data_IF_577540809222
#
_entry.id   IF_577540809222
#
_cell.length_a   1.000
_cell.length_b   1.000
_cell.length_c   1.000
_cell.angle_alpha   90.00
_cell.angle_beta   90.00
_cell.angle_gamma   90.00
#
_symmetry.space_group_name_H-M   'P 1'
#
loop_
_entity.id
_entity.type
_entity.pdbx_description
1 polymer ?
#
# COMPACT_ATOMS: atom_id res chain seq x y z
N UNK A 1 -40.89 -25.01 10.69
CA UNK A 1 -40.75 -23.55 10.04
C UNK A 1 -39.40 -22.90 9.95
N UNK A 2 -39.08 -22.90 8.99
CA UNK A 2 -37.59 -22.54 9.22
C UNK A 2 -37.17 -21.35 9.60
N UNK A 3 -36.57 -20.32 9.59
CA UNK A 3 -36.19 -19.06 9.63
C UNK A 3 -35.46 -18.56 8.26
N UNK A 4 -36.30 -18.13 7.29
CA UNK A 4 -35.28 -17.61 5.69
C UNK A 4 -34.52 -16.34 5.91
N UNK A 5 -33.37 -17.17 5.49
CA UNK A 5 -32.26 -16.14 5.43
C UNK A 5 -32.50 -15.70 4.34
N UNK A 6 -32.35 -14.04 4.94
CA UNK A 6 -32.34 -12.59 3.85
C UNK A 6 -31.25 -12.12 3.61
N UNK A 7 -30.91 -12.48 2.46
CA UNK A 7 -29.84 -12.23 1.45
C UNK A 7 -29.66 -10.88 1.54
N UNK A 8 -29.15 -9.85 2.19
CA UNK A 8 -28.93 -8.61 2.14
C UNK A 8 -28.32 -8.47 0.97
N UNK A 9 -28.64 -7.67 -0.48
CA UNK A 9 -28.07 -7.55 -1.52
C UNK A 9 -27.71 -5.81 -1.52
N UNK A 10 -26.48 -5.43 -0.41
CA UNK A 10 -25.64 -4.52 -0.37
C UNK A 10 -24.76 -4.28 -1.18
N UNK A 11 -25.16 -4.22 -2.45
CA UNK A 11 -23.62 -3.87 -3.53
C UNK A 11 -23.18 -2.88 -2.94
N UNK A 12 -22.02 -3.00 -2.63
CA UNK A 12 -20.85 -1.53 -2.72
C UNK A 12 -21.16 -1.16 -4.19
N UNK A 13 -22.13 -0.16 -4.16
CA UNK A 13 -22.56 0.94 -5.23
C UNK A 13 -21.26 1.67 -5.04
N UNK A 14 -20.02 1.72 -5.59
CA UNK A 14 -19.16 2.85 -6.11
C UNK A 14 -19.71 3.25 -7.20
N UNK A 15 -20.71 3.95 -7.22
CA UNK A 15 -21.29 5.38 -7.79
C UNK A 15 -20.31 6.20 -9.07
N UNK A 16 -20.28 5.37 -9.88
CA UNK A 16 -19.43 6.13 -10.74
C UNK A 16 -19.16 5.30 -11.96
N UNK A 17 -19.96 4.71 -12.31
CA UNK A 17 -20.16 4.12 -14.00
C UNK A 17 -21.78 4.01 -14.72
N UNK A 18 -21.66 4.65 -15.75
CA UNK A 18 -22.68 4.25 -16.38
C UNK A 18 -23.35 3.31 -16.56
N UNK A 19 -24.68 3.13 -16.52
CA UNK A 19 -25.41 2.18 -16.50
C UNK A 19 -25.83 2.06 -18.34
N UNK A 20 -25.05 0.69 -18.52
CA UNK A 20 -25.64 -0.05 -19.51
C UNK A 20 -26.97 -0.94 -18.90
N UNK A 21 -28.08 -0.44 -20.03
CA UNK A 21 -29.62 -0.73 -19.89
C UNK A 21 -29.31 -2.33 -20.97
N UNK A 22 -30.13 -3.41 -20.26
CA UNK A 22 -30.72 -4.60 -21.09
C UNK A 22 -32.05 -3.90 -21.63
N UNK A 23 -32.48 -4.30 -22.86
CA UNK A 23 -33.73 -3.65 -23.59
C UNK A 23 -34.94 -5.01 -23.30
N UNK A 24 -36.00 -4.58 -22.60
CA UNK A 24 -37.25 -5.25 -22.67
C UNK A 24 -38.50 -4.74 -22.63
N UNK A 25 -38.79 -3.86 -23.94
CA UNK A 25 -40.38 -3.88 -24.17
C UNK A 25 -41.47 -3.32 -23.70
N UNK A 26 -41.67 -2.30 -23.90
CA UNK A 26 -42.94 -1.63 -24.28
C UNK A 26 -43.05 -0.23 -24.61
N UNK A 27 -44.44 -0.41 -25.66
CA UNK A 27 -44.49 0.90 -26.53
C UNK A 27 -45.24 1.77 -25.78
N UNK A 28 -45.41 3.21 -26.08
CA UNK A 28 -45.83 4.25 -26.91
C UNK A 28 -45.45 5.70 -26.60
N UNK A 29 -45.60 5.98 -28.17
CA UNK A 29 -45.39 7.70 -28.13
C UNK A 29 -44.87 8.76 -27.95
N UNK A 30 -44.26 9.33 -28.31
CA UNK A 30 -43.80 11.01 -28.69
C UNK A 30 -42.05 11.57 -28.64
N UNK A 31 -42.37 11.69 -30.11
CA UNK A 31 -41.55 13.47 -30.57
C UNK A 31 -39.97 13.40 -30.61
N UNK A 32 -39.24 13.61 -31.67
CA UNK A 32 -37.85 13.09 -32.41
C UNK A 32 -37.70 15.05 -31.55
N UNK A 33 -36.86 15.22 -30.79
CA UNK A 33 -35.69 16.34 -30.74
C UNK A 33 -34.47 15.65 -30.79
N UNK A 34 -33.30 15.77 -32.58
CA UNK A 34 -32.28 15.31 -32.65
C UNK A 34 -31.42 16.28 -31.85
N UNK A 35 -30.76 15.86 -30.66
CA UNK A 35 -29.78 16.81 -30.64
C UNK A 35 -27.87 16.15 -30.73
N UNK A 36 -27.65 15.90 -31.72
CA UNK A 36 -26.05 15.65 -32.22
C UNK A 36 -25.47 16.69 -31.00
N UNK A 37 -24.89 15.41 -30.35
CA UNK A 37 -23.63 16.08 -29.87
C UNK A 37 -22.25 15.17 -30.22
N UNK A 38 -21.36 16.02 -30.59
CA UNK A 38 -20.08 15.27 -31.19
C UNK A 38 -19.24 14.45 -30.17
N UNK A 39 -19.18 13.02 -30.62
CA UNK A 39 -18.01 12.95 -29.98
C UNK A 39 -16.84 13.12 -30.92
N UNK A 40 -15.72 14.24 -30.27
CA UNK A 40 -14.63 14.50 -29.91
C UNK A 40 -13.82 13.23 -29.89
N UNK A 41 -13.35 12.61 -29.94
CA UNK A 41 -11.83 11.97 -30.03
C UNK A 41 -10.89 12.71 -30.46
N UNK A 42 -9.87 13.11 -29.49
CA UNK A 42 -8.17 13.33 -29.76
C UNK A 42 -7.24 13.75 -28.62
N UNK A 43 -7.22 12.33 -28.05
CA UNK A 43 -5.86 12.48 -27.16
C UNK A 43 -4.84 13.73 -27.88
N UNK A 44 -4.26 14.10 -26.85
CA UNK A 44 -2.31 14.01 -26.94
C UNK A 44 -2.74 14.04 -25.51
N UNK A 45 -1.50 12.59 -24.82
CA UNK A 45 -0.64 13.32 -24.00
C UNK A 45 0.81 13.99 -25.01
N UNK A 46 0.87 15.51 -24.18
CA UNK A 46 2.11 16.07 -24.55
C UNK A 46 3.04 15.95 -23.50
N UNK A 47 3.79 14.31 -23.66
CA UNK A 47 5.34 14.14 -23.30
C UNK A 47 6.12 15.12 -23.30
N UNK A 48 5.92 16.04 -22.34
CA UNK A 48 6.76 16.96 -21.60
C UNK A 48 8.30 15.87 -21.26
N UNK A 49 8.85 15.57 -22.57
CA UNK A 49 10.77 14.53 -22.54
C UNK A 49 11.63 15.48 -21.53
N UNK A 50 10.94 15.04 -20.39
CA UNK A 50 12.05 15.35 -19.25
C UNK A 50 13.36 14.51 -20.22
N UNK A 51 14.36 14.87 -20.59
CA UNK A 51 15.38 14.65 -20.87
C UNK A 51 15.65 13.75 -19.56
N UNK A 52 15.79 12.53 -19.72
CA UNK A 52 16.39 11.96 -18.11
C UNK A 52 17.73 11.30 -18.31
N UNK A 53 18.69 12.08 -17.98
CA UNK A 53 19.66 11.89 -18.58
C UNK A 53 20.27 10.37 -17.62
N UNK A 54 20.77 9.26 -18.69
CA UNK A 54 20.63 8.13 -18.66
C UNK A 54 22.41 8.41 -18.22
N UNK A 55 23.06 8.18 -17.29
CA UNK A 55 24.33 8.13 -17.34
C UNK A 55 25.41 7.21 -16.65
N UNK A 56 26.07 6.89 -17.33
CA UNK A 56 27.04 5.48 -17.30
C UNK A 56 28.53 6.05 -16.51
N UNK A 57 28.46 5.19 -15.63
CA UNK A 57 29.56 5.82 -14.36
C UNK A 57 30.38 4.62 -14.02
N UNK A 58 31.80 4.66 -14.00
CA UNK A 58 32.68 4.13 -13.48
C UNK A 58 33.04 4.07 -11.90
N UNK A 59 32.46 3.27 -10.96
CA UNK A 59 32.60 3.42 -9.61
C UNK A 59 33.46 2.40 -8.55
N UNK A 60 34.50 2.37 -8.77
CA UNK A 60 35.38 1.69 -7.67
C UNK A 60 34.83 1.41 -6.20
N UNK A 61 34.74 0.09 -5.82
CA UNK A 61 34.20 -0.21 -4.25
C UNK A 61 34.76 -0.95 -3.86
N UNK A 62 35.74 -0.89 -2.96
CA UNK A 62 36.38 -1.70 -2.06
C UNK A 62 34.85 -2.23 -0.56
N UNK A 63 35.79 -3.70 -0.96
CA UNK A 63 35.40 -4.98 0.38
C UNK A 63 35.71 -4.28 1.62
N UNK A 64 34.63 -4.22 2.52
CA UNK A 64 34.51 -3.87 4.04
C UNK A 64 35.72 -4.18 4.53
N UNK A 65 36.18 -4.22 6.40
CA UNK A 65 36.86 -4.60 6.75
C UNK A 65 36.40 -6.50 7.36
N UNK A 66 35.04 -6.83 7.56
CA UNK A 66 34.29 -7.74 7.06
C UNK A 66 34.53 -8.42 6.11
N UNK A 67 35.18 -8.13 4.62
CA UNK A 67 35.09 -9.06 3.42
C UNK A 67 33.62 -9.21 2.51
N UNK A 68 32.55 -8.20 3.04
CA UNK A 68 31.47 -7.88 2.07
C UNK A 68 31.76 -6.58 1.20
N UNK A 69 31.12 -6.70 0.03
CA UNK A 69 30.73 -5.61 -0.19
C UNK A 69 29.77 -4.58 0.25
N UNK A 70 28.72 -4.90 1.22
CA UNK A 70 27.75 -3.82 1.76
C UNK A 70 27.05 -3.17 0.47
N UNK A 71 26.64 -4.27 -0.50
CA UNK A 71 25.75 -3.70 -1.28
C UNK A 71 24.22 -5.21 -1.26
N UNK A 72 23.29 -4.47 -1.27
CA UNK A 72 22.56 -5.73 -2.29
C UNK A 72 21.57 -5.42 -2.92
N UNK A 73 21.74 -6.08 -4.32
CA UNK A 73 20.91 -5.89 -5.99
C UNK A 73 20.01 -6.71 -6.04
N UNK A 74 18.72 -6.30 -6.58
CA UNK A 74 17.66 -6.88 -6.93
C UNK A 74 17.99 -8.41 -8.21
N UNK A 75 17.20 -9.03 -8.27
CA UNK A 75 16.89 -10.01 -9.86
C UNK A 75 17.70 -9.38 -11.17
N UNK A 76 17.93 -8.09 -11.25
CA UNK A 76 17.84 -7.08 -12.45
C UNK A 76 19.31 -6.32 -12.37
N UNK A 77 20.03 -6.97 -10.94
CA UNK A 77 21.60 -6.15 -10.23
C UNK A 77 21.41 -4.53 -10.18
N UNK A 78 20.11 -4.57 -9.87
CA UNK A 78 19.81 -3.09 -9.22
C UNK A 78 19.84 -2.71 -7.46
N UNK A 79 20.75 -1.75 -7.49
CA UNK A 79 21.39 -2.05 -5.96
C UNK A 79 19.92 -1.56 -5.40
N UNK A 80 19.90 -2.47 -4.29
CA UNK A 80 18.77 -2.16 -3.65
C UNK A 80 18.54 -2.20 -1.91
N UNK A 81 20.03 -2.27 -1.84
CA UNK A 81 20.90 -2.09 -0.08
C UNK A 81 21.97 -1.74 -0.38
N UNK A 82 22.33 -0.61 0.38
CA UNK A 82 23.91 -0.04 0.71
C UNK A 82 24.15 0.22 2.09
N UNK A 83 25.45 -0.51 2.27
CA UNK A 83 25.38 -0.57 4.07
C UNK A 83 26.89 -0.43 4.36
N UNK A 84 27.69 -0.36 3.03
CA UNK A 84 29.32 -0.50 2.78
C UNK A 84 29.70 0.16 1.69
N UNK A 85 29.23 1.21 1.12
CA UNK A 85 30.23 2.20 0.45
C UNK A 85 29.20 3.76 -0.16
N UNK A 86 29.59 4.65 -0.21
CA UNK A 86 29.14 5.81 -0.60
C UNK A 86 29.10 5.65 -2.30
N UNK A 87 30.10 4.85 -3.20
CA UNK A 87 30.17 5.26 -4.27
C UNK A 87 28.76 4.94 -4.86
N UNK A 88 28.47 3.37 -4.68
CA UNK A 88 26.59 2.89 -5.15
C UNK A 88 26.02 3.51 -4.54
N UNK A 89 24.36 4.24 -5.19
CA UNK A 89 23.45 4.43 -4.48
C UNK A 89 21.87 3.77 -4.85
N UNK A 90 21.28 3.35 -4.22
CA UNK A 90 20.22 3.06 -4.65
C UNK A 90 19.23 3.29 -5.78
N UNK A 91 18.86 2.37 -6.74
CA UNK A 91 18.53 2.69 -7.99
C UNK A 91 19.69 2.60 -9.35
N UNK A 92 21.18 2.38 -8.63
CA UNK A 92 22.16 2.35 -9.83
C UNK A 92 22.02 0.94 -10.21
N UNK A 93 21.55 0.78 -11.29
CA UNK A 93 21.83 -0.48 -12.03
C UNK A 93 23.54 -1.00 -12.65
N UNK A 94 23.62 -2.13 -12.13
CA UNK A 94 25.16 -2.48 -12.10
C UNK A 94 25.34 -3.47 -13.88
N UNK A 95 26.01 -2.67 -14.63
CA UNK A 95 25.93 -3.19 -15.89
C UNK A 95 27.33 -4.05 -16.20
N UNK A 96 28.22 -3.66 -15.62
CA UNK A 96 29.74 -4.54 -15.57
C UNK A 96 30.26 -4.41 -14.41
N UNK A 97 30.98 -5.37 -14.40
CA UNK A 97 32.01 -5.38 -13.16
C UNK A 97 33.67 -5.90 -13.75
N UNK A 98 34.81 -4.78 -13.37
CA UNK A 98 35.58 -5.14 -14.07
C UNK A 98 36.21 -5.55 -15.01
N UNK A 99 35.67 -4.79 -16.31
CA UNK A 99 34.92 -4.36 -17.68
C UNK A 99 34.43 -5.58 -17.76
N UNK A 100 33.95 -6.79 -17.19
CA UNK A 100 32.94 -7.50 -17.93
C UNK A 100 31.45 -7.31 -17.69
N UNK A 101 30.52 -7.67 -18.84
CA UNK A 101 29.59 -7.41 -18.95
C UNK A 101 28.73 -8.24 -17.78
N UNK A 102 27.95 -7.60 -17.37
CA UNK A 102 26.71 -8.81 -16.31
C UNK A 102 26.15 -9.50 -17.16
N UNK A 103 25.36 -8.80 -18.32
CA UNK A 103 24.40 -8.84 -18.89
C UNK A 103 22.96 -9.89 -18.14
N UNK A 104 22.72 -10.94 -18.63
CA UNK A 104 21.64 -11.85 -18.21
C UNK A 104 21.84 -12.09 -17.31
N UNK A 105 23.50 -12.57 -16.17
CA UNK A 105 23.72 -13.07 -14.87
C UNK A 105 23.13 -12.42 -13.61
N UNK A 106 23.14 -13.29 -12.54
CA UNK A 106 23.21 -12.12 -11.71
C UNK A 106 24.59 -11.86 -11.03
N UNK A 107 24.69 -10.80 -10.32
CA UNK A 107 26.08 -10.26 -9.97
C UNK A 107 27.11 -10.99 -9.59
N UNK A 108 26.30 -12.35 -8.56
CA UNK A 108 27.01 -12.79 -7.62
C UNK A 108 27.61 -14.15 -8.06
N UNK A 109 27.55 -14.22 -9.68
CA UNK A 109 27.95 -15.10 -10.73
C UNK A 109 29.15 -14.23 -11.77
N UNK A 110 29.11 -13.12 -11.40
CA UNK A 110 30.05 -12.59 -12.09
C UNK A 110 31.71 -11.79 -11.24
N UNK A 111 31.47 -11.72 -10.05
CA UNK A 111 32.06 -10.99 -8.74
C UNK A 111 33.32 -12.16 -8.86
N UNK A 112 34.47 -11.75 -9.68
CA UNK A 112 35.56 -12.66 -8.80
C UNK A 112 35.57 -12.88 -7.70
N UNK A 113 35.82 -14.37 -7.09
CA UNK A 113 35.96 -14.55 -5.58
C UNK A 113 37.15 -14.03 -4.88
N UNK A 114 37.41 -12.79 -4.01
CA UNK A 114 38.62 -12.83 -3.07
C UNK A 114 39.35 -11.76 -3.40
N UNK A 115 38.46 -10.55 -4.46
CA UNK A 115 38.81 -9.31 -4.87
C UNK A 115 38.75 -8.79 -3.81
N UNK A 116 39.60 -7.89 -3.08
CA UNK A 116 38.90 -6.96 -2.05
C UNK A 116 38.84 -5.13 -2.86
N UNK A 117 38.79 -4.96 -4.00
CA UNK A 117 38.15 -3.90 -4.98
C UNK A 117 37.73 -3.93 -6.35
N UNK A 118 36.52 -3.97 -6.36
CA UNK A 118 35.75 -4.07 -8.00
C UNK A 118 35.61 -2.75 -8.45
N UNK A 119 35.80 -2.39 -9.23
CA UNK A 119 35.33 -1.19 -10.55
C UNK A 119 33.89 -2.01 -11.00
N UNK A 120 32.89 -0.87 -11.19
CA UNK A 120 31.31 -1.39 -11.46
C UNK A 120 30.91 -0.25 -12.27
N UNK A 121 30.55 -0.78 -13.58
CA UNK A 121 29.84 0.05 -14.71
C UNK A 121 28.34 0.16 -14.22
N UNK A 122 27.95 1.19 -13.61
CA UNK A 122 26.63 1.60 -13.49
C UNK A 122 26.00 2.42 -14.29
N UNK A 123 24.76 2.28 -14.36
CA UNK A 123 23.38 2.96 -15.38
C UNK A 123 22.83 3.72 -14.12
N UNK A 124 22.92 4.64 -14.05
CA UNK A 124 22.02 5.81 -13.17
C UNK A 124 21.18 6.39 -14.16
N UNK A 125 19.71 5.60 -14.39
CA UNK A 125 18.25 6.55 -14.72
C UNK A 125 18.00 6.37 -14.23
N UNK A 126 16.93 7.65 -12.96
CA UNK A 126 16.33 7.97 -12.30
C UNK A 126 14.82 7.06 -12.55
N UNK A 127 14.39 6.81 -13.71
CA UNK A 127 12.92 6.41 -14.00
C UNK A 127 13.38 4.75 -13.46
N UNK A 128 14.24 4.31 -14.30
CA UNK A 128 14.49 2.28 -14.40
C UNK A 128 14.33 2.13 -12.38
N UNK A 129 15.61 3.36 -12.07
CA UNK A 129 15.85 3.47 -11.09
C UNK A 129 15.09 3.51 -9.55
N UNK A 130 13.82 4.44 -9.89
CA UNK A 130 12.66 4.76 -9.32
C UNK A 130 11.82 3.09 -9.34
N UNK A 131 11.64 2.76 -10.66
CA UNK A 131 11.17 1.72 -10.98
C UNK A 131 11.30 0.15 -10.19
N UNK A 132 12.59 -0.30 -10.14
CA UNK A 132 13.26 -0.95 -9.58
C UNK A 132 13.00 -1.00 -8.36
N UNK A 133 13.43 -0.01 -7.40
CA UNK A 133 13.10 0.34 -5.60
C UNK A 133 11.58 0.29 -5.61
N UNK A 134 10.63 0.33 -6.50
CA UNK A 134 9.40 0.24 -5.99
C UNK A 134 8.92 -1.62 -6.12
N UNK A 135 9.76 -2.02 -7.25
CA UNK A 135 9.30 -3.38 -7.15
C UNK A 135 10.15 -4.18 -6.00
N UNK A 136 11.26 -3.96 -5.39
CA UNK A 136 11.75 -4.07 -4.19
C UNK A 136 11.08 -3.57 -3.05
N UNK A 137 10.60 -2.72 -2.73
CA UNK A 137 9.25 -2.11 -1.67
C UNK A 137 8.36 -2.97 -2.00
N UNK A 138 7.34 -3.24 -2.73
CA UNK A 138 6.46 -3.67 -3.17
C UNK A 138 6.73 -5.27 -2.41
N UNK A 139 8.04 -6.08 -3.08
CA UNK A 139 8.22 -7.22 -2.30
C UNK A 139 8.66 -7.35 -1.10
N UNK A 140 8.93 -6.65 -0.18
CA UNK A 140 9.32 -6.24 1.33
C UNK A 140 8.65 -6.22 1.76
N UNK A 141 7.22 -5.40 1.33
CA UNK A 141 5.79 -5.20 1.82
C UNK A 141 5.17 -6.56 1.79
N UNK A 142 5.18 -7.11 0.92
CA UNK A 142 4.47 -8.18 0.58
C UNK A 142 5.27 -9.73 1.77
N UNK A 143 6.51 -9.59 1.85
CA UNK A 143 7.03 -10.78 2.69
C UNK A 143 6.92 -10.25 4.29
N UNK A 144 6.71 -9.12 4.40
CA UNK A 144 6.47 -8.37 5.57
C UNK A 144 5.27 -8.95 6.60
N UNK A 145 4.21 -9.29 5.53
CA UNK A 145 2.93 -9.52 5.81
C UNK A 145 2.19 -10.87 5.70
N UNK A 146 3.06 -11.19 5.28
CA UNK A 146 3.25 -13.72 5.11
C UNK A 146 4.10 -13.77 5.90
N UNK A 147 5.53 -13.56 6.29
CA UNK A 147 6.18 -14.21 7.10
C UNK A 147 6.13 -14.01 8.48
N UNK A 148 6.21 -14.88 9.59
CA UNK A 148 6.01 -14.88 10.98
C UNK A 148 7.64 -14.75 11.56
N UNK A 149 7.90 -13.34 11.05
CA UNK A 149 9.58 -12.98 11.21
C UNK A 149 9.59 -12.89 12.92
N UNK A 150 10.39 -13.55 13.37
CA UNK A 150 11.21 -13.47 14.97
C UNK A 150 11.26 -11.63 14.98
N UNK A 151 11.34 -10.92 15.98
CA UNK A 151 10.81 -10.05 16.60
C UNK A 151 12.62 -8.92 15.98
N UNK A 152 13.30 -9.53 15.90
CA UNK A 152 14.85 -9.25 15.43
C UNK A 152 14.58 -9.05 13.84
N UNK A 153 14.18 -10.06 13.07
CA UNK A 153 14.08 -10.18 11.92
C UNK A 153 13.30 -9.21 11.29
N UNK A 154 12.00 -9.55 12.01
CA UNK A 154 10.80 -8.42 12.22
C UNK A 154 10.99 -6.81 11.67
N UNK A 155 11.92 -6.12 12.50
CA UNK A 155 12.96 -4.90 12.87
C UNK A 155 13.67 -4.64 11.63
N UNK A 156 14.78 -6.17 11.61
CA UNK A 156 15.90 -5.40 10.27
C UNK A 156 14.89 -5.48 9.06
N UNK A 157 13.34 -5.97 9.05
CA UNK A 157 12.53 -5.69 7.63
C UNK A 157 12.27 -4.58 7.83
N UNK A 158 11.70 -3.43 8.66
CA UNK A 158 10.91 -2.57 9.00
C UNK A 158 12.24 -1.60 8.20
N UNK A 159 13.49 -1.72 8.99
CA UNK A 159 14.52 -1.04 9.25
C UNK A 159 14.89 -1.08 7.18
N UNK A 160 14.74 -1.86 6.47
CA UNK A 160 15.26 -2.14 5.13
C UNK A 160 14.32 -1.16 4.51
N UNK A 161 12.66 -1.51 4.63
CA UNK A 161 11.23 -0.86 4.23
C UNK A 161 11.87 0.66 4.22
N UNK A 162 12.11 0.96 5.52
CA UNK A 162 12.37 2.43 5.78
C UNK A 162 13.30 3.12 4.37
N UNK A 163 14.52 2.05 4.57
CA UNK A 163 15.42 2.33 3.49
C UNK A 163 14.92 2.46 2.37
N UNK A 164 14.48 1.64 1.50
CA UNK A 164 14.34 1.96 -0.24
C UNK A 164 12.78 2.84 0.43
N UNK A 165 11.88 3.00 1.08
CA UNK A 165 11.15 4.03 0.82
C UNK A 165 11.98 5.47 0.85
N UNK A 166 12.98 5.61 1.73
CA UNK A 166 13.42 7.04 1.91
C UNK A 166 14.42 7.45 0.42
N UNK A 167 14.99 6.37 -0.31
CA UNK A 167 15.57 6.23 -1.61
C UNK A 167 14.58 6.37 -2.48
N UNK A 168 13.81 5.73 -2.47
CA UNK A 168 12.23 6.09 -3.90
C UNK A 168 12.04 7.57 -3.80
N UNK A 169 11.89 8.28 -2.35
CA UNK A 169 11.38 9.84 -1.61
C UNK A 169 12.45 11.08 -2.47
N UNK A 170 13.92 10.61 -2.75
CA UNK A 170 14.57 10.97 -3.59
C UNK A 170 14.37 11.55 -4.67
N UNK A 171 13.25 10.57 -5.54
CA UNK A 171 12.60 10.41 -6.75
C UNK A 171 11.02 11.06 -7.04
N UNK A 172 11.12 11.82 -5.59
CA UNK A 172 9.64 12.20 -6.02
C UNK A 172 9.70 13.55 -6.99
N UNK A 173 9.29 13.56 -7.56
CA UNK A 173 8.63 14.84 -8.84
C UNK A 173 7.42 15.25 -7.66
N UNK A 174 7.16 16.90 -7.90
CA UNK A 174 6.43 17.18 -6.93
C UNK A 174 5.13 16.75 -7.04
N UNK A 175 4.34 17.21 -6.18
CA UNK A 175 2.76 16.68 -5.93
C UNK A 175 1.87 17.27 -6.93
N UNK A 176 1.40 16.30 -7.93
CA UNK A 176 -0.03 16.16 -8.39
C UNK A 176 -0.67 15.57 -8.47
N UNK A 177 -2.16 16.08 -8.55
CA UNK A 177 -3.32 16.17 -8.23
C UNK A 177 -4.31 14.83 -9.01
N UNK A 178 -3.90 14.90 -10.69
CA UNK A 178 -4.04 13.48 -11.19
C UNK A 178 -3.21 12.18 -10.50
N UNK A 179 -1.69 12.43 -10.35
CA UNK A 179 -1.56 11.31 -9.73
C UNK A 179 -1.85 10.98 -8.66
N UNK A 180 -2.64 11.09 -7.56
CA UNK A 180 -3.70 10.64 -6.82
C UNK A 180 -4.90 9.61 -7.24
N UNK A 181 -5.14 10.32 -8.42
CA UNK A 181 -6.54 9.97 -8.30
C UNK A 181 -6.83 8.13 -8.61
N UNK A 182 -7.78 7.32 -8.39
CA UNK A 182 -7.56 6.09 -8.35
C UNK A 182 -7.89 5.27 -6.62
N UNK A 183 -7.71 4.29 -6.97
CA UNK A 183 -7.75 3.13 -5.92
C UNK A 183 -6.15 2.41 -5.15
N UNK A 184 -6.42 2.93 -3.87
CA UNK A 184 -4.73 2.73 -3.36
C UNK A 184 -5.27 1.73 -1.89
N UNK A 185 -4.71 0.29 -2.39
CA UNK A 185 -4.68 -0.86 -1.63
C UNK A 185 -3.51 0.17 -0.44
N UNK A 186 -3.53 -0.05 0.51
CA UNK A 186 -2.74 -0.11 1.69
C UNK A 186 -2.11 -1.36 1.95
N UNK A 187 -0.32 -1.14 1.93
CA UNK A 187 0.50 -2.63 2.19
C UNK A 187 1.03 -2.45 2.90
N UNK A 188 1.79 -1.39 3.74
CA UNK A 188 2.25 -1.71 4.43
C UNK A 188 2.42 0.03 5.55
N UNK A 189 1.97 -0.29 6.88
CA UNK A 189 2.49 1.02 7.84
C UNK A 189 3.67 1.06 8.12
N UNK A 190 4.37 1.90 8.77
CA UNK A 190 5.37 1.51 9.63
C UNK A 190 4.58 2.07 11.19
N UNK A 191 3.78 2.36 11.07
CA UNK A 191 2.75 2.64 12.78
C UNK A 191 3.59 1.41 13.70
N UNK A 192 4.41 1.98 14.86
CA UNK A 192 5.03 0.94 15.54
C UNK A 192 4.28 0.62 16.94
N UNK A 193 3.36 1.54 17.21
CA UNK A 193 2.17 0.78 17.92
C UNK A 193 1.52 -0.29 16.79
N UNK A 194 1.65 -1.45 17.28
CA UNK A 194 0.76 -2.74 16.99
C UNK A 194 -0.77 -2.39 16.67
N UNK A 195 -1.32 -1.29 16.82
CA UNK A 195 -2.82 -0.57 16.58
C UNK A 195 -2.77 -0.07 15.17
N UNK A 196 -2.57 0.80 14.65
CA UNK A 196 -2.66 1.17 12.94
C UNK A 196 -3.17 0.70 12.23
N UNK A 197 -2.47 -0.62 12.22
CA UNK A 197 -2.74 -2.08 10.97
C UNK A 197 -4.73 -2.28 11.62
N UNK A 198 -4.27 -2.52 12.88
CA UNK A 198 -5.75 -3.33 13.83
C UNK A 198 -7.16 -2.59 14.11
N UNK A 199 -6.67 -0.95 14.46
CA UNK A 199 -7.67 0.13 14.90
C UNK A 199 -8.04 0.61 13.67
N UNK A 200 -7.73 0.85 12.55
CA UNK A 200 -7.82 1.30 11.36
C UNK A 200 -8.12 2.83 11.44
N UNK A 201 -8.47 3.25 10.51
CA UNK A 201 -8.94 4.97 10.18
C UNK A 201 -10.47 4.86 10.84
N UNK A 202 -10.76 3.56 10.27
CA UNK A 202 -12.77 3.69 10.95
C UNK A 202 -12.49 3.37 12.12
N UNK A 203 -11.74 2.95 12.90
CA UNK A 203 -11.89 2.79 14.45
C UNK A 203 -12.70 1.80 14.66
N UNK A 204 -13.01 1.13 13.74
CA UNK A 204 -13.69 -0.83 13.95
C UNK A 204 -12.94 -1.79 14.23
N UNK A 205 -11.86 -1.16 14.21
CA UNK A 205 -10.50 -2.57 14.59
C UNK A 205 -10.07 -1.86 16.04
N UNK A 206 -10.79 -1.12 16.80
CA UNK A 206 -10.58 -1.07 18.11
C UNK A 206 -11.81 -1.95 19.00
N UNK A 207 -12.46 -2.27 18.32
CA UNK A 207 -13.50 -2.83 19.29
C UNK A 207 -12.96 -4.41 19.30
N UNK A 208 -13.30 -4.88 20.46
CA UNK A 208 -12.78 -6.04 21.06
C UNK A 208 -13.40 -7.17 20.15
N UNK A 209 -12.22 -7.94 19.76
CA UNK A 209 -12.86 -9.32 18.68
C UNK A 209 -13.27 -8.63 17.28
N UNK A 210 -12.63 -7.61 17.04
CA UNK A 210 -12.74 -7.06 15.63
C UNK A 210 -11.08 -6.23 15.03
N UNK A 211 -11.19 -7.16 13.59
CA UNK A 211 -10.00 -6.42 13.72
C UNK A 211 -9.59 -6.11 11.95
N UNK A 212 -8.89 -5.06 11.64
CA UNK A 212 -9.04 -4.71 10.08
C UNK A 212 -8.28 -5.19 9.20
N UNK A 213 -8.60 -6.35 8.22
CA UNK A 213 -7.55 -7.23 7.12
C UNK A 213 -7.21 -6.73 6.23
N UNK A 214 -7.68 -5.78 5.52
CA UNK A 214 -7.66 -4.99 4.57
C UNK A 214 -8.04 -3.30 4.55
N UNK A 215 -7.24 -2.25 3.84
CA UNK A 215 -7.87 -1.36 4.05
C UNK A 215 -7.42 -0.37 2.12
N UNK A 216 -8.35 0.15 1.84
CA UNK A 216 -8.47 0.52 0.64
C UNK A 216 -8.17 2.61 0.81
N UNK A 217 -8.08 3.06 0.19
CA UNK A 217 -8.38 4.30 -0.05
C UNK A 217 -9.27 4.53 -1.76
N UNK A 218 -9.97 5.13 -2.21
CA UNK A 218 -10.22 6.37 -3.48
C UNK A 218 -10.02 7.73 -3.54
N UNK A 219 -9.39 7.83 -4.21
CA UNK A 219 -9.44 9.51 -4.07
C UNK A 219 -9.94 9.76 -6.02
N UNK A 220 -10.93 10.91 -5.90
CA UNK A 220 -11.83 11.35 -6.99
C UNK A 220 -11.59 12.55 -7.55
N UNK A 221 -11.82 13.31 -8.51
CA UNK A 221 -11.88 14.72 -8.38
C UNK A 221 -13.36 15.21 -8.31
N UNK A 222 -12.59 16.34 -7.56
CA UNK A 222 -14.02 17.30 -6.91
C UNK A 222 -15.27 18.02 -7.68
N UNK A 223 -16.05 16.66 -8.17
CA UNK A 223 -17.40 16.93 -8.41
C UNK A 223 -18.34 16.78 -7.92
N UNK A 224 -17.98 16.42 -7.18
CA UNK A 224 -18.94 14.95 -6.37
C UNK A 224 -18.94 15.66 -4.26
N UNK A 225 -19.81 15.67 -3.51
CA UNK A 225 -19.73 16.05 -2.43
C UNK A 225 -19.28 15.00 -1.52
N UNK A 226 -18.42 13.74 -1.87
CA UNK A 226 -17.52 12.87 -1.67
C UNK A 226 -17.16 12.62 -2.93
N UNK A 227 -15.72 13.26 -2.84
CA UNK A 227 -14.32 12.88 -3.63
C UNK A 227 -12.98 11.85 -2.84
N UNK A 228 -13.16 11.64 -1.32
CA UNK A 228 -12.52 10.63 -0.94
C UNK A 228 -13.22 10.10 -0.29
N UNK A 229 -12.71 8.85 0.02
CA UNK A 229 -13.23 7.48 0.73
C UNK A 229 -12.33 6.31 1.10
N UNK A 230 -12.19 5.91 2.63
CA UNK A 230 -11.36 5.07 3.08
C UNK A 230 -12.53 4.03 3.15
N UNK A 231 -11.81 2.78 2.61
CA UNK A 231 -13.03 1.83 3.10
C UNK A 231 -11.79 0.61 3.87
N UNK A 232 -12.55 -0.05 4.81
CA UNK A 232 -11.89 -1.01 5.38
C UNK A 232 -12.90 -2.29 5.51
N UNK A 233 -12.21 -3.53 5.51
CA UNK A 233 -12.91 -4.79 5.73
C UNK A 233 -12.26 -5.14 6.73
N UNK A 234 -13.33 -5.02 7.98
CA UNK A 234 -12.98 -5.06 9.42
C UNK A 234 -13.94 -7.12 9.55
N UNK A 235 -12.91 -8.20 9.87
CA UNK A 235 -13.48 -9.36 10.14
C UNK A 235 -14.27 -9.35 11.69
N UNK A 236 -14.70 -9.39 12.17
CA UNK A 236 -15.94 -9.88 13.90
C UNK A 236 -15.91 -10.55 13.92
N UNK A 237 -15.23 -11.46 15.03
CA UNK A 237 -15.53 -12.55 15.57
C UNK A 237 -17.15 -12.85 16.41
N UNK A 238 -17.55 -12.02 16.89
CA UNK A 238 -18.93 -12.05 17.31
C UNK A 238 -19.58 -12.30 16.75
N UNK A 239 -19.81 -11.88 15.20
CA UNK A 239 -20.93 -12.59 13.88
C UNK A 239 -20.13 -13.68 13.12
N UNK A 240 -18.92 -13.83 13.39
CA UNK A 240 -18.22 -14.57 12.27
C UNK A 240 -18.01 -14.32 11.05
N UNK A 241 -18.64 -12.91 10.89
CA UNK A 241 -18.33 -12.15 9.36
C UNK A 241 -17.17 -11.27 9.28
N UNK A 242 -16.81 -11.17 7.72
CA UNK A 242 -15.98 -9.55 7.19
C UNK A 242 -17.28 -8.73 6.80
N UNK A 243 -17.08 -7.50 7.51
CA UNK A 243 -17.75 -6.69 7.13
C UNK A 243 -17.36 -5.18 6.98
N UNK A 244 -17.25 -4.13 6.01
CA UNK A 244 -17.08 -3.59 5.24
C UNK A 244 -17.40 -1.68 6.67
N UNK A 245 -15.85 -1.07 6.66
CA UNK A 245 -16.20 0.08 7.13
C UNK A 245 -15.75 1.24 6.33
N UNK A 246 -16.66 2.34 6.53
CA UNK A 246 -15.97 3.25 5.35
C UNK A 246 -16.17 4.61 5.78
N UNK A 247 -15.13 5.59 5.89
CA UNK A 247 -14.94 6.87 6.00
C UNK A 247 -15.45 7.82 4.77
N UNK A 248 -16.11 8.49 4.68
CA UNK A 248 -16.48 9.29 3.23
C UNK A 248 -16.66 10.42 3.74
N UNK A 249 -15.83 11.57 2.49
CA UNK A 249 -15.57 12.85 2.73
C UNK A 249 -14.98 13.75 1.92
N UNK A 250 -13.92 14.51 1.62
CA UNK A 250 -13.95 15.34 0.70
C UNK A 250 -11.70 15.44 1.13
N UNK A 251 -11.12 15.42 0.18
CA UNK A 251 -9.77 15.57 0.51
C UNK A 251 -9.03 16.80 -0.79
N UNK A 252 -8.13 17.24 -0.24
CA UNK A 252 -7.45 18.57 -1.31
C UNK A 252 -5.89 18.38 -1.05
N UNK A 253 -4.84 18.77 -1.83
CA UNK A 253 -3.57 18.90 -1.81
C UNK A 253 -3.28 20.42 -1.75
N UNK A 254 -2.71 20.70 -0.78
CA UNK A 254 -2.00 21.80 -0.93
C UNK A 254 -0.15 21.66 -0.39
N UNK A 255 0.36 22.03 -1.73
CA UNK A 255 2.04 21.40 -2.02
C UNK A 255 2.14 19.97 -1.97
N UNK A 256 2.63 19.60 -0.80
CA UNK A 256 3.23 17.95 -1.01
C UNK A 256 1.84 17.68 0.52
N UNK A 257 1.26 18.61 1.05
CA UNK A 257 0.46 17.86 2.10
C UNK A 257 -1.06 17.62 2.05
N UNK A 258 -1.46 16.30 2.10
CA UNK A 258 -2.78 15.88 1.68
C UNK A 258 -3.47 16.08 2.77
N UNK A 259 -4.55 16.79 2.69
CA UNK A 259 -5.45 17.00 3.49
C UNK A 259 -6.98 15.65 3.64
N UNK A 260 -7.37 14.99 4.06
CA UNK A 260 -8.36 14.13 3.96
C UNK A 260 -9.23 14.61 5.43
N UNK A 261 -10.94 15.35 4.87
CA UNK A 261 -11.69 15.69 6.03
C UNK A 261 -12.95 14.63 5.16
N UNK A 262 -13.62 13.79 6.53
CA UNK A 262 -14.54 12.62 6.29
C UNK A 262 -15.22 13.14 7.40
N UNK A 263 -16.77 13.21 6.98
CA UNK A 263 -17.94 14.02 7.39
C UNK A 263 -19.14 12.66 7.31
N UNK A 264 -18.50 11.46 7.35
CA UNK A 264 -19.63 10.21 7.25
C UNK A 264 -18.77 8.95 7.54
N UNK A 265 -19.15 8.51 8.61
CA UNK A 265 -18.52 6.75 9.24
C UNK A 265 -19.97 5.65 8.20
N UNK A 266 -19.30 4.51 7.78
CA UNK A 266 -20.58 4.08 7.62
C UNK A 266 -20.36 2.66 7.90
N UNK A 267 -20.61 1.64 8.78
CA UNK A 267 -20.57 0.40 8.95
C UNK A 267 -21.91 -0.73 8.45
N UNK A 268 -21.21 -1.98 7.94
CA UNK A 268 -21.98 -2.41 7.32
C UNK A 268 -23.09 -2.00 6.32
N UNK A 269 -22.73 -1.20 6.00
CA UNK A 269 -23.94 -0.22 5.27
C UNK A 269 -25.08 1.04 5.62
N UNK A 270 -24.84 0.92 6.91
CA UNK A 270 -25.71 1.61 7.84
C UNK A 270 -24.63 3.24 8.03
N UNK A 271 -25.35 4.21 8.66
CA UNK A 271 -24.87 5.47 8.93
C UNK A 271 -24.67 5.21 10.65
N UNK A 272 -22.91 5.45 10.74
CA UNK A 272 -23.04 5.29 12.64
C UNK A 272 -22.61 6.17 13.05
N UNK A 273 -22.02 7.21 12.07
CA UNK A 273 -21.86 8.81 12.70
C UNK A 273 -21.52 9.78 11.75
N UNK A 274 -21.71 11.07 11.73
CA UNK A 274 -21.29 12.45 11.49
C UNK A 274 -20.08 13.09 11.66
N UNK A 275 -19.59 12.62 12.58
CA UNK A 275 -18.57 13.12 13.42
C UNK A 275 -17.59 13.94 12.37
N UNK A 276 -16.93 14.98 12.43
CA UNK A 276 -15.62 15.16 11.28
C UNK A 276 -14.11 14.55 11.84
N UNK A 277 -13.70 13.90 10.76
CA UNK A 277 -12.20 13.07 11.26
C UNK A 277 -11.71 14.10 10.59
N UNK A 278 -10.66 14.68 10.94
CA UNK A 278 -9.48 15.33 9.64
C UNK A 278 -8.28 14.01 9.91
N UNK A 279 -7.37 14.30 8.62
CA UNK A 279 -6.31 13.51 8.50
C UNK A 279 -5.62 14.24 8.09
N UNK A 280 -4.24 14.46 8.48
CA UNK A 280 -2.99 15.38 7.29
C UNK A 280 -2.30 14.06 7.23
N UNK A 281 -1.74 14.06 5.67
CA UNK A 281 -0.24 13.70 5.44
C UNK A 281 0.42 14.17 4.93
N UNK A 282 1.98 14.26 4.73
CA UNK A 282 2.55 14.57 3.68
C UNK A 282 3.63 13.54 2.95
N UNK A 283 2.53 13.81 1.20
CA UNK A 283 2.93 13.05 0.34
C UNK A 283 4.69 13.25 0.25
N UNK A 284 4.89 11.87 -0.04
CA UNK A 284 6.30 12.03 0.04
C UNK A 284 7.05 11.55 -1.43
N UNK A 285 5.99 10.44 -1.99
CA UNK A 285 6.58 9.54 -3.57
C UNK A 285 5.00 9.66 -4.20
N UNK A 286 4.65 9.93 -5.16
CA UNK A 286 3.77 9.42 -5.80
C UNK A 286 4.51 9.07 -7.41
N UNK A 287 3.74 7.57 -7.48
CA UNK A 287 3.35 7.41 -9.39
C UNK A 287 2.37 6.85 -9.16
N UNK A 288 2.71 5.92 -10.90
CA UNK A 288 1.43 5.04 -11.61
C UNK A 288 1.11 4.12 -10.43
N UNK A 289 2.32 3.72 -9.69
CA UNK A 289 2.12 1.62 -9.45
C UNK A 289 1.88 2.02 -7.92
N UNK A 290 2.76 2.89 -6.96
CA UNK A 290 2.71 3.09 -5.68
C UNK A 290 2.80 4.56 -5.45
N UNK A 291 2.28 4.57 -3.98
CA UNK A 291 2.46 6.16 -3.20
C UNK A 291 3.11 5.85 -1.87
N UNK A 292 3.87 6.78 -1.28
CA UNK A 292 4.47 7.05 0.09
C UNK A 292 3.93 8.51 0.52
N UNK A 293 3.12 7.95 1.68
CA UNK A 293 2.39 9.13 2.49
C UNK A 293 3.38 8.94 4.27
N UNK A 294 3.80 10.45 4.76
CA UNK A 294 3.73 10.30 6.11
C UNK A 294 3.10 10.99 6.66
N UNK A 295 2.33 10.20 7.54
CA UNK A 295 1.57 10.76 8.67
C UNK A 295 1.89 12.10 9.62
N UNK A 296 0.87 13.50 9.65
CA UNK A 296 1.67 14.18 10.31
C UNK A 296 0.20 14.26 11.53
N UNK A 297 1.48 14.87 12.58
CA UNK A 297 0.72 14.84 14.03
C UNK A 297 1.64 15.26 14.95
N UNK A 298 1.00 15.55 16.31
CA UNK A 298 1.99 15.94 17.72
C UNK A 298 2.25 14.62 18.19
N UNK A 299 1.08 13.72 18.09
CA UNK A 299 1.31 11.98 18.75
C UNK A 299 2.69 11.18 18.32
N UNK A 300 2.36 10.10 19.19
CA UNK A 300 3.49 8.80 18.79
C UNK A 300 3.37 8.40 17.56
N UNK A 301 2.46 9.02 16.77
CA UNK A 301 2.09 8.41 15.22
C UNK A 301 2.59 9.41 14.01
N UNK A 302 3.26 10.56 14.67
CA UNK A 302 3.78 11.05 13.77
C UNK A 302 5.31 10.97 12.67
N UNK A 303 5.05 11.21 11.21
CA UNK A 303 6.20 10.24 10.68
C UNK A 303 6.13 8.95 10.41
N UNK A 304 5.00 8.46 10.81
CA UNK A 304 4.46 7.23 10.19
C UNK A 304 4.63 6.79 8.85
N UNK A 305 5.32 5.56 7.89
CA UNK A 305 5.23 5.59 6.66
C UNK A 305 4.27 4.32 5.99
N UNK A 306 3.26 5.28 5.40
CA UNK A 306 2.24 4.18 4.92
C UNK A 306 2.46 4.33 3.22
N UNK A 307 2.56 2.90 2.64
CA UNK A 307 2.58 2.46 1.80
C UNK A 307 1.18 1.85 1.12
N UNK A 308 0.95 2.67 -0.43
CA UNK A 308 0.24 2.32 -0.82
C UNK A 308 0.04 2.11 -2.55
N UNK A 309 -0.02 0.56 -3.02
CA UNK A 309 -0.13 -0.01 -4.43
C UNK A 309 -1.63 0.71 -4.93
N UNK A 310 -1.50 1.01 -5.99
CA UNK A 310 -2.62 1.18 -7.10
C UNK A 310 -3.11 -0.14 -7.45
N UNK A 311 -4.41 0.41 -7.50
CA UNK A 311 -5.30 -0.97 -7.79
C UNK A 311 -6.61 -0.39 -8.89
N UNK A 312 -6.86 -1.47 -9.74
CA UNK A 312 -8.45 -1.66 -10.56
C UNK A 312 -9.53 -1.27 -9.91
N UNK A 313 -10.11 -0.90 -10.07
CA UNK A 313 -11.88 -0.66 -9.33
C UNK A 313 -11.96 -2.22 -9.24
N UNK A 314 -12.07 -2.88 -10.38
CA UNK A 314 -12.12 -4.50 -10.37
C UNK A 314 -11.41 -4.86 -9.28
N UNK A 315 -9.95 -4.98 -9.14
CA UNK A 315 -9.25 -5.62 -8.48
C UNK A 315 -10.00 -5.36 -6.83
N UNK A 316 -10.02 -4.32 -6.63
CA UNK A 316 -10.70 -3.64 -5.07
C UNK A 316 -12.13 -4.81 -5.33
N UNK A 317 -12.65 -4.48 -6.12
CA UNK A 317 -14.04 -5.07 -6.09
C UNK A 317 -13.95 -6.48 -5.72
N UNK A 318 -13.29 -7.27 -6.72
CA UNK A 318 -12.79 -8.72 -6.46
C UNK A 318 -12.48 -8.97 -5.28
N UNK A 319 -11.65 -8.09 -4.49
CA UNK A 319 -11.23 -8.98 -2.98
C UNK A 319 -11.77 -8.56 -2.06
N UNK A 320 -12.48 -7.30 -2.10
CA UNK A 320 -14.06 -7.18 -1.35
C UNK A 320 -14.99 -8.20 -0.89
N UNK A 321 -15.02 -8.63 -2.15
CA UNK A 321 -16.38 -9.66 -2.49
C UNK A 321 -15.57 -11.35 -1.89
N UNK A 322 -14.02 -11.68 -2.26
CA UNK A 322 -13.62 -12.62 -1.92
C UNK A 322 -13.46 -12.83 -0.21
N UNK A 323 -13.33 -11.40 0.59
CA UNK A 323 -13.00 -11.35 2.15
C UNK A 323 -14.81 -11.64 2.34
N UNK A 324 -15.37 -10.71 1.75
CA UNK A 324 -16.75 -10.86 2.20
C UNK A 324 -17.42 -12.39 2.22
N UNK A 325 -16.80 -13.01 1.59
CA UNK A 325 -17.81 -14.40 1.19
C UNK A 325 -17.35 -15.63 2.11
N UNK A 326 -15.76 -15.52 3.05
CA UNK A 326 -15.34 -16.17 3.86
C UNK A 326 -15.64 -16.23 5.30
N UNK A 327 -15.73 -17.07 6.01
CA UNK A 327 -16.32 -16.57 7.26
C UNK A 327 -15.11 -15.99 8.12
N UNK A 328 -14.78 -15.72 9.33
CA UNK A 328 -13.56 -15.25 10.06
C UNK A 328 -13.15 -16.32 10.74
N UNK A 329 -12.19 -17.24 9.61
CA UNK A 329 -11.42 -18.18 10.37
C UNK A 329 -10.64 -17.48 12.01
N UNK A 330 -10.01 -18.70 12.66
CA UNK A 330 -9.34 -18.56 13.79
C UNK A 330 -7.88 -18.32 13.07
N UNK A 331 -8.10 -18.34 11.70
CA UNK A 331 -6.87 -17.97 10.46
C UNK A 331 -6.55 -16.23 10.44
N UNK A 332 -7.62 -15.74 10.72
CA UNK A 332 -7.72 -14.34 10.37
C UNK A 332 -7.41 -13.26 11.96
N UNK A 333 -7.10 -13.75 12.61
CA UNK A 333 -6.28 -12.89 13.68
C UNK A 333 -5.18 -13.02 13.38
N UNK A 334 -4.23 -11.77 13.41
CA UNK A 334 -2.27 -11.75 13.20
C UNK A 334 -1.83 -12.39 14.49
N UNK A 335 -1.50 -13.53 13.65
CA UNK A 335 -0.97 -14.50 14.52
C UNK A 335 -0.21 -14.22 16.00
N UNK A 336 0.51 -13.26 16.09
CA UNK A 336 0.99 -12.87 17.80
C UNK A 336 -0.06 -12.32 18.50
N UNK A 337 -1.46 -12.45 18.39
CA UNK A 337 -2.34 -12.59 19.41
C UNK A 337 -2.71 -13.71 19.53
N UNK A 338 -2.79 -15.12 18.55
CA UNK A 338 -2.81 -16.26 19.13
C UNK A 338 -1.61 -16.83 20.42
N UNK A 339 -0.68 -16.21 19.73
CA UNK A 339 0.60 -16.32 20.79
C UNK A 339 0.19 -16.19 22.71
N UNK A 340 0.01 -15.35 22.84
CA UNK A 340 -0.69 -14.51 24.20
C UNK A 340 -1.71 -15.25 24.60
N UNK A 341 -3.25 -15.65 23.67
CA UNK A 341 -3.95 -16.65 24.39
C UNK A 341 -3.69 -17.95 24.49
N UNK A 342 -2.71 -18.42 23.69
CA UNK A 342 -1.86 -19.97 23.68
C UNK A 342 -1.48 -19.86 25.60
N UNK A 343 -0.72 -18.69 25.51
CA UNK A 343 0.15 -18.49 27.27
C UNK A 343 -1.05 -18.09 28.10
N UNK A 344 -2.50 -17.91 27.72
CA UNK A 344 -3.07 -17.34 28.56
C UNK A 344 -3.83 -18.23 29.02
N UNK A 345 -4.09 -19.47 28.12
CA UNK A 345 -4.82 -21.04 28.29
C UNK A 345 -4.32 -21.95 29.33
N UNK A 346 -3.43 -22.03 29.35
CA UNK A 346 -2.01 -22.86 29.78
C UNK A 346 -1.86 -22.94 31.39
N UNK A 347 -2.36 -21.70 32.42
CA UNK A 347 -2.13 -21.70 33.19
C UNK A 347 -3.20 -22.12 34.43
N UNK A 348 -3.74 -23.33 33.94
CA UNK A 348 -4.39 -23.68 35.58
C UNK A 348 -4.57 -24.86 36.43
N UNK A 349 -3.61 -24.10 37.48
CA UNK A 349 -3.43 -24.83 38.86
C UNK A 349 -4.15 -23.78 39.75
N UNK A 350 -5.40 -24.46 40.46
CA UNK A 350 -6.09 -24.14 41.01
C UNK A 350 -5.22 -23.72 42.45
N UNK A 351 -5.34 -22.74 43.02
CA UNK A 351 -4.91 -22.36 44.47
C UNK A 351 -6.00 -22.08 44.99
N UNK A 352 -7.08 -23.15 45.82
CA UNK A 352 -8.01 -22.91 46.59
C UNK A 352 -7.27 -22.82 48.20
N UNK A 353 -7.41 -21.12 48.31
CA UNK A 353 -6.81 -21.00 49.52
C UNK A 353 -7.70 -20.34 50.89
N UNK A 354 -8.48 -20.48 51.53
CA UNK A 354 -9.53 -19.64 52.85
C UNK A 354 -9.08 -18.55 53.22
N UNK A 355 -10.45 -18.29 53.40
CA UNK A 355 -10.53 -16.42 53.77
C UNK A 355 -10.85 -16.90 55.41
N UNK A 356 -10.08 -16.25 56.19
CA UNK A 356 -10.40 -16.55 57.26
C UNK A 356 -11.82 -15.29 58.25
#
# INVERSE_FOLDING_TARGET
RMPGIFLVSGLIAFSGAGAFTSVASLARGGSLVKSTIEQRGRWPPTRLSHVYMTEELELTVARSGTGSLGIDVDENNVVAGNSGTSALVLGDAIVAVDGERVGDRHLSKVLTPGNTKYMFTVIRDAEAGAAALQSVLLRLCAEANEEQLEPAAAAARMAKIEEVARALEGFAAGAKEDAWLGFWALRFSSAVSAEMPFLGLTGYGASPGCVVVKQWQRFSDGADEVNVQTVEVVANEFTDAHVVAALKGRWSLEGDEIVETYNRLEYAGALESADIVVRNSRQTYVSERIRLCRVEGTDAVAGELCMYERQSGEQVQAAVGALLSKPVGTETRPRWERADLERGFGGGEAQASAIP
#
